data_IF_905839682610
#
_entry.id   IF_905839682610
#
_cell.length_a   1.000
_cell.length_b   1.000
_cell.length_c   1.000
_cell.angle_alpha   90.00
_cell.angle_beta   90.00
_cell.angle_gamma   90.00
#
_symmetry.space_group_name_H-M   'P 1'
#
loop_
_entity.id
_entity.type
_entity.pdbx_description
1 polymer ?
#
# COMPACT_ATOMS: atom_id res chain seq x y z
N UNK A 1 1.73 -20.49 -7.38
CA UNK A 1 2.09 -19.51 -6.23
C UNK A 1 2.93 -20.45 -5.89
N UNK A 2 4.58 -20.78 -5.53
CA UNK A 2 4.97 -21.50 -4.33
C UNK A 2 4.38 -21.11 -3.12
N UNK A 3 4.62 -22.00 -2.47
CA UNK A 3 4.28 -22.03 -0.74
C UNK A 3 4.72 -21.16 0.28
N UNK A 4 6.34 -20.34 -0.21
CA UNK A 4 6.81 -19.46 0.07
C UNK A 4 6.18 -17.95 -0.12
N UNK A 5 5.81 -17.84 -0.93
CA UNK A 5 5.10 -16.21 -1.42
C UNK A 5 3.77 -16.51 -0.64
N UNK A 6 3.04 -16.96 -0.32
CA UNK A 6 1.87 -17.08 1.12
C UNK A 6 2.12 -16.37 2.32
N UNK A 7 3.43 -16.62 2.53
CA UNK A 7 3.67 -16.64 4.15
C UNK A 7 3.80 -15.17 4.08
N UNK A 8 4.36 -13.86 3.30
CA UNK A 8 4.61 -12.88 2.67
C UNK A 8 3.62 -12.19 3.02
N UNK A 9 2.12 -12.73 2.55
CA UNK A 9 1.10 -12.13 2.48
C UNK A 9 0.40 -11.83 4.26
N UNK A 10 0.97 -12.39 5.47
CA UNK A 10 0.84 -12.18 6.87
C UNK A 10 0.99 -11.05 6.88
N UNK A 11 2.56 -9.93 6.25
CA UNK A 11 2.45 -8.88 6.71
C UNK A 11 1.40 -7.63 5.68
N UNK A 12 0.69 -8.29 4.73
CA UNK A 12 -0.26 -7.08 4.74
C UNK A 12 -1.13 -6.58 5.92
N UNK A 13 -1.26 -4.94 5.74
CA UNK A 13 -2.24 -4.71 6.55
C UNK A 13 -2.85 -3.38 6.05
N UNK A 14 -4.08 -2.53 6.65
CA UNK A 14 -4.96 -1.34 6.52
C UNK A 14 -4.47 -0.91 7.35
N UNK A 15 -4.34 0.47 6.42
CA UNK A 15 -3.74 1.81 7.51
C UNK A 15 -5.31 2.81 7.80
N UNK A 16 -5.97 2.55 9.53
CA UNK A 16 -7.21 3.03 9.51
C UNK A 16 -7.78 4.54 8.92
N UNK A 17 -7.31 4.74 7.54
CA UNK A 17 -7.39 6.58 6.99
C UNK A 17 -9.13 6.95 7.00
N UNK A 18 -9.96 5.53 6.17
CA UNK A 18 -10.95 6.12 5.93
C UNK A 18 -12.48 5.61 6.53
N UNK A 19 -11.98 5.62 8.07
CA UNK A 19 -13.56 5.16 9.01
C UNK A 19 -14.46 6.08 9.59
N UNK A 20 -15.62 6.03 9.75
CA UNK A 20 -16.70 7.01 10.45
C UNK A 20 -15.86 7.02 11.95
N UNK A 21 -15.84 8.33 12.31
CA UNK A 21 -15.10 8.61 13.74
C UNK A 21 -15.56 10.05 13.98
N UNK A 22 -15.85 10.03 15.54
CA UNK A 22 -16.61 11.27 15.93
C UNK A 22 -15.19 11.79 16.22
N UNK A 23 -15.33 13.19 15.96
CA UNK A 23 -14.49 14.62 16.03
C UNK A 23 -13.34 14.59 17.40
N UNK A 24 -13.40 13.71 18.76
CA UNK A 24 -12.22 13.60 19.83
C UNK A 24 -11.67 12.25 18.85
N UNK A 25 -12.08 11.32 17.92
CA UNK A 25 -10.87 10.25 17.81
C UNK A 25 -10.29 10.74 16.82
N UNK A 26 -11.01 11.35 15.71
CA UNK A 26 -10.07 11.89 14.64
C UNK A 26 -8.97 12.87 15.09
N UNK A 27 -8.73 13.80 15.92
CA UNK A 27 -8.61 14.66 17.22
C UNK A 27 -6.82 13.82 17.51
N UNK A 28 -7.45 12.90 18.48
CA UNK A 28 -6.42 11.98 19.29
C UNK A 28 -5.68 10.75 18.06
N UNK A 29 -6.13 10.18 16.65
CA UNK A 29 -5.36 10.13 16.01
C UNK A 29 -4.37 11.01 15.41
N UNK A 30 -4.87 12.17 14.83
CA UNK A 30 -3.61 12.96 14.13
C UNK A 30 -2.47 13.76 15.39
N UNK A 31 -3.06 13.56 16.82
CA UNK A 31 -1.70 13.62 17.65
C UNK A 31 -1.11 12.25 17.76
N UNK A 32 -1.53 11.31 17.70
CA UNK A 32 -0.93 10.18 17.17
C UNK A 32 0.20 9.91 15.70
N UNK A 33 -0.16 10.84 15.65
CA UNK A 33 0.87 11.03 13.83
C UNK A 33 -0.17 10.49 12.78
N UNK A 34 -0.84 10.28 12.59
CA UNK A 34 -1.94 9.90 11.72
C UNK A 34 -1.90 11.07 10.66
N UNK A 35 -1.32 10.72 9.75
CA UNK A 35 -1.37 11.63 8.63
C UNK A 35 -2.32 11.61 7.42
N UNK A 36 -2.82 12.48 7.04
CA UNK A 36 -3.81 12.50 6.02
C UNK A 36 -3.13 11.97 4.40
N UNK A 37 -4.44 11.09 3.58
CA UNK A 37 -3.80 11.04 2.72
C UNK A 37 -2.59 10.15 2.14
N UNK A 38 -2.50 9.04 3.56
CA UNK A 38 -1.78 7.94 3.76
C UNK A 38 -2.21 7.17 2.50
N UNK A 39 -1.82 6.06 2.16
CA UNK A 39 -2.43 4.86 1.24
C UNK A 39 -3.14 3.81 2.21
N UNK A 40 -4.55 3.47 2.05
CA UNK A 40 -5.52 1.99 2.61
C UNK A 40 -4.44 1.17 2.89
N UNK A 41 -3.95 0.96 1.84
CA UNK A 41 -2.93 -1.05 2.27
C UNK A 41 -1.52 -0.93 2.49
N UNK A 42 -0.71 -1.26 2.88
CA UNK A 42 0.75 -1.51 2.87
C UNK A 42 0.98 -3.15 3.34
N UNK A 43 2.40 -2.53 2.60
CA UNK A 43 3.00 -4.23 2.37
C UNK A 43 4.15 -4.16 2.60
N UNK A 44 5.33 -4.32 3.30
CA UNK A 44 5.95 -3.95 3.69
C UNK A 44 7.09 -5.08 3.52
N UNK A 45 7.24 -5.69 2.47
CA UNK A 45 7.96 -6.72 2.05
C UNK A 45 8.80 -6.75 0.33
N UNK A 46 10.30 -6.11 1.03
CA UNK A 46 10.92 -5.89 -0.32
C UNK A 46 11.13 -7.03 -1.73
N UNK A 47 10.80 -6.23 -3.14
CA UNK A 47 10.81 -6.98 -4.36
C UNK A 47 11.59 -6.42 -4.89
N UNK A 48 12.61 -7.55 -6.23
CA UNK A 48 13.41 -6.73 -6.96
C UNK A 48 12.45 -7.03 -8.48
N UNK A 49 12.60 -6.14 -9.35
CA UNK A 49 11.76 -5.68 -10.73
C UNK A 49 12.46 -4.80 -11.91
N UNK A 50 13.01 -5.53 -13.01
CA UNK A 50 13.38 -4.48 -14.24
C UNK A 50 14.26 -3.97 -13.66
N UNK A 51 15.50 -4.59 -12.83
CA UNK A 51 17.06 -4.43 -12.13
C UNK A 51 16.96 -3.22 -11.39
N UNK A 52 15.40 -3.22 -10.34
CA UNK A 52 15.01 -2.21 -9.14
C UNK A 52 14.59 -2.61 -8.16
N UNK A 53 14.86 -2.22 -6.81
CA UNK A 53 14.48 -2.99 -5.77
C UNK A 53 13.43 -2.44 -5.29
N UNK A 54 12.37 -2.90 -4.84
CA UNK A 54 10.95 -1.97 -4.33
C UNK A 54 11.11 -2.14 -2.88
N UNK A 55 11.34 -1.31 -2.03
CA UNK A 55 11.02 -1.81 -0.50
C UNK A 55 9.57 -1.85 0.35
N UNK A 56 8.60 -2.09 -0.72
CA UNK A 56 7.50 -2.79 0.02
C UNK A 56 6.10 -2.06 -1.69
N UNK A 57 4.93 -2.54 -1.06
CA UNK A 57 3.75 -2.41 -2.15
C UNK A 57 2.70 -1.49 -1.19
N UNK A 58 2.32 -0.36 -1.84
CA UNK A 58 0.88 0.29 -1.10
C UNK A 58 0.36 0.25 -2.25
N UNK A 59 -0.91 0.31 -1.88
CA UNK A 59 -2.28 0.29 -2.34
C UNK A 59 -3.36 1.93 -1.73
N UNK A 60 -3.84 2.50 -2.67
CA UNK A 60 -4.69 3.51 -2.57
C UNK A 60 -6.09 2.98 -3.03
N UNK A 61 -6.94 2.73 -2.23
CA UNK A 61 -8.27 2.37 -2.83
C UNK A 61 -9.66 3.32 -2.85
N UNK A 62 -9.88 2.80 -4.38
CA UNK A 62 -11.00 3.79 -4.77
C UNK A 62 -12.35 2.65 -5.26
N UNK A 63 -13.38 3.71 -4.73
CA UNK A 63 -14.45 2.73 -5.52
C UNK A 63 -14.46 2.87 -6.93
N UNK A 64 -15.02 2.37 -7.80
CA UNK A 64 -15.19 2.65 -9.25
C UNK A 64 -15.57 3.80 -9.47
N UNK A 65 -14.80 4.50 -10.69
CA UNK A 65 -14.98 6.05 -10.84
C UNK A 65 -14.61 7.04 -9.58
N UNK A 66 -14.17 6.41 -8.29
CA UNK A 66 -13.51 7.53 -7.16
C UNK A 66 -11.85 8.17 -7.97
N UNK A 67 -11.47 9.18 -7.55
CA UNK A 67 -9.84 9.47 -7.96
C UNK A 67 -9.37 10.13 -6.50
N UNK A 68 -7.90 10.12 -6.30
CA UNK A 68 -7.39 10.12 -5.02
C UNK A 68 -7.21 11.70 -4.97
N UNK A 69 -7.52 12.30 -3.72
CA UNK A 69 -7.42 13.68 -3.68
C UNK A 69 -5.62 14.33 -3.72
N UNK A 70 -5.85 15.10 -3.53
CA UNK A 70 -4.13 15.80 -3.99
C UNK A 70 -3.46 15.50 -2.65
N UNK A 71 -3.57 15.18 -1.18
CA UNK A 71 -2.66 14.59 -0.50
C UNK A 71 -2.31 13.36 -0.58
N UNK A 72 -3.29 12.34 -1.39
CA UNK A 72 -3.15 11.18 -1.69
C UNK A 72 -2.09 11.18 -3.14
N UNK A 73 -2.46 12.05 -3.81
CA UNK A 73 -1.22 11.87 -5.22
C UNK A 73 0.19 12.45 -4.29
N UNK A 74 0.00 13.28 -3.55
CA UNK A 74 1.79 13.77 -2.65
C UNK A 74 2.30 12.76 -2.33
N UNK A 75 1.26 11.51 -1.53
CA UNK A 75 1.93 10.46 -1.28
C UNK A 75 2.40 9.26 -2.06
N UNK A 76 1.84 9.08 -2.94
CA UNK A 76 1.97 8.12 -3.72
C UNK A 76 3.20 8.60 -4.66
N UNK A 77 3.00 9.76 -5.39
CA UNK A 77 4.81 10.80 -6.07
C UNK A 77 5.67 10.47 -4.65
N UNK A 78 5.81 10.69 -3.50
CA UNK A 78 6.80 10.42 -2.46
C UNK A 78 7.00 8.81 -2.26
N UNK A 79 6.35 7.75 -1.82
CA UNK A 79 6.23 6.24 -1.91
C UNK A 79 7.31 5.84 -3.25
N UNK A 80 6.82 6.69 -4.79
CA UNK A 80 7.87 6.16 -5.75
C UNK A 80 9.00 6.50 -6.28
N UNK A 81 8.90 7.95 -5.42
CA UNK A 81 10.26 8.43 -5.58
C UNK A 81 11.33 8.28 -4.34
N UNK A 82 10.58 7.33 -3.48
CA UNK A 82 11.30 6.51 -2.50
C UNK A 82 11.71 5.67 -2.54
N UNK A 83 11.88 4.87 -3.53
CA UNK A 83 11.45 3.56 -4.10
C UNK A 83 10.83 2.68 -3.50
N UNK A 84 9.14 2.58 -2.95
CA UNK A 84 8.16 1.80 -3.30
C UNK A 84 7.27 1.84 -4.31
N UNK A 85 6.77 0.29 -4.38
CA UNK A 85 5.49 0.36 -5.59
C UNK A 85 4.42 1.17 -4.73
N UNK A 86 3.78 2.00 -5.49
CA UNK A 86 2.34 2.27 -5.26
C UNK A 86 1.46 2.83 -6.90
N UNK A 87 0.25 1.91 -6.13
CA UNK A 87 -0.44 2.12 -7.16
C UNK A 87 -2.12 2.49 -6.71
N UNK A 88 -2.95 3.70 -7.29
CA UNK A 88 -4.15 3.27 -7.28
C UNK A 88 -5.12 2.52 -7.59
N UNK A 89 -5.78 1.87 -6.94
CA UNK A 89 -7.20 1.22 -7.24
C UNK A 89 -8.09 1.09 -7.21
N UNK A 90 -9.08 0.30 -8.48
CA UNK A 90 -10.59 0.77 -7.96
C UNK A 90 -11.75 -0.37 -7.99
N UNK A 91 -10.81 -1.51 -8.20
CA UNK A 91 -12.10 -2.38 -8.04
C UNK A 91 -10.51 -3.87 -7.39
N UNK A 92 -11.90 -4.60 -6.65
CA UNK A 92 -11.26 -5.42 -5.53
C UNK A 92 -10.01 -6.58 -5.97
N UNK A 93 -10.39 -7.04 -7.88
CA UNK A 93 -9.66 -7.85 -8.15
C UNK A 93 -8.17 -7.49 -8.70
N UNK A 94 -8.22 -6.14 -8.90
CA UNK A 94 -6.95 -5.59 -9.70
C UNK A 94 -6.19 -5.48 -8.64
N UNK A 95 -6.77 -4.90 -7.13
CA UNK A 95 -5.98 -4.99 -5.97
C UNK A 95 -5.57 -6.66 -5.37
N UNK A 96 -5.88 -7.38 -5.84
CA UNK A 96 -5.73 -8.91 -5.22
C UNK A 96 -4.91 -9.35 -6.33
N UNK A 97 -4.35 -9.02 -7.65
CA UNK A 97 -3.48 -9.28 -8.18
C UNK A 97 -2.28 -8.49 -8.60
N UNK A 98 -2.24 -7.17 -7.94
CA UNK A 98 -1.48 -6.16 -7.95
C UNK A 98 -0.80 -6.85 -6.77
N UNK A 99 -1.19 -7.61 -5.67
CA UNK A 99 -0.34 -8.16 -4.44
C UNK A 99 -0.13 -9.16 -4.61
N UNK A 100 -0.57 -10.15 -5.94
CA UNK A 100 0.00 -11.62 -6.21
C UNK A 100 1.05 -11.34 -7.05
N UNK A 101 1.10 -10.67 -8.07
CA UNK A 101 2.28 -9.97 -8.86
C UNK A 101 3.36 -9.70 -8.22
N UNK A 102 3.03 -8.62 -7.10
CA UNK A 102 4.18 -8.15 -6.73
C UNK A 102 4.71 -9.25 -5.99
N UNK A 103 4.18 -10.24 -5.21
CA UNK A 103 4.65 -10.88 -4.40
C UNK A 103 5.65 -12.09 -4.91
N UNK A 104 4.63 -12.20 -6.58
CA UNK A 104 5.95 -13.23 -7.14
C UNK A 104 7.07 -12.71 -8.24
N UNK A 105 7.43 -11.71 -7.58
CA UNK A 105 8.84 -10.92 -7.90
C UNK A 105 9.73 -11.62 -7.24
N UNK A 106 11.13 -11.81 -7.74
CA UNK A 106 12.41 -11.71 -6.74
C UNK A 106 12.60 -10.96 -5.40
N UNK A 107 12.97 -11.77 -4.71
CA UNK A 107 13.35 -11.46 -3.47
C UNK A 107 14.54 -10.97 -3.18
N UNK A 108 14.80 -9.84 -2.70
CA UNK A 108 16.46 -9.38 -2.87
C UNK A 108 17.37 -9.86 -1.58
N UNK A 109 17.03 -10.79 -1.37
CA UNK A 109 17.67 -11.48 -0.02
C UNK A 109 17.12 -13.18 -0.34
N UNK A 110 18.24 -14.06 -0.39
CA UNK A 110 18.01 -15.44 -0.64
C UNK A 110 17.38 -15.85 0.86
N UNK A 111 16.29 -16.37 0.97
CA UNK A 111 15.41 -16.78 2.03
C UNK A 111 16.53 -18.39 2.73
#
# INVERSE_FOLDING_TARGET
MHHADCQHLRWLFAVPNGGHRGKASAGKMKAEGQRTGVPDLSLPVPRVAGGRTFHGLWLELKKTGGAPSEDQWDWLTHLHRAGYAAHVVNDPDTARQLITDYLSLPSPDPI
#
